data_IF_078189920131
#
_entry.id   IF_078189920131
#
_cell.length_a   1.000
_cell.length_b   1.000
_cell.length_c   1.000
_cell.angle_alpha   90.00
_cell.angle_beta   90.00
_cell.angle_gamma   90.00
#
_symmetry.space_group_name_H-M   'P 1'
#
loop_
_entity.id
_entity.type
_entity.pdbx_description
1 polymer ?
#
# COMPACT_ATOMS: atom_id res chain seq x y z
N UNK A 1 22.11 -17.83 -1.92
CA UNK A 1 20.65 -18.01 -1.32
C UNK A 1 19.97 -17.44 -0.35
N UNK A 2 20.59 -16.95 0.25
CA UNK A 2 19.65 -16.55 1.33
C UNK A 2 19.00 -14.86 1.47
N UNK A 3 19.69 -14.28 0.23
CA UNK A 3 19.35 -12.82 0.03
C UNK A 3 17.44 -12.91 -0.28
N UNK A 4 16.97 -13.35 -1.03
CA UNK A 4 15.84 -13.80 -2.01
C UNK A 4 14.36 -13.51 -0.71
N UNK A 5 14.82 -14.43 0.50
CA UNK A 5 13.87 -14.24 1.21
C UNK A 5 13.73 -13.41 2.30
N UNK A 6 14.72 -12.45 1.93
CA UNK A 6 14.65 -11.27 3.45
C UNK A 6 13.55 -10.14 2.58
N UNK A 7 13.56 -10.28 0.90
CA UNK A 7 12.96 -8.67 0.60
C UNK A 7 11.59 -9.04 0.13
N UNK A 8 11.07 -10.91 0.10
CA UNK A 8 10.01 -11.03 0.50
C UNK A 8 8.90 -10.99 1.38
N UNK A 9 9.85 -11.01 2.45
CA UNK A 9 9.60 -10.58 3.83
C UNK A 9 8.91 -8.72 4.21
N UNK A 10 9.81 -8.02 3.80
CA UNK A 10 9.94 -6.88 3.74
C UNK A 10 8.64 -5.87 2.83
N UNK A 11 8.62 -6.66 1.41
CA UNK A 11 7.10 -6.45 1.05
C UNK A 11 5.85 -6.89 1.49
N UNK A 12 5.65 -7.78 2.05
CA UNK A 12 4.69 -8.87 2.49
C UNK A 12 4.37 -7.94 4.08
N UNK A 13 5.22 -7.69 4.76
CA UNK A 13 5.40 -6.41 5.72
C UNK A 13 4.65 -5.19 5.52
N UNK A 14 5.25 -4.65 4.44
CA UNK A 14 4.65 -3.16 3.90
C UNK A 14 3.22 -3.45 3.60
N UNK A 15 2.88 -3.80 2.83
CA UNK A 15 1.52 -4.92 2.51
C UNK A 15 0.68 -4.76 3.32
N UNK A 16 1.16 -5.54 4.54
CA UNK A 16 0.10 -6.12 5.82
C UNK A 16 -0.05 -4.35 6.47
N UNK A 17 1.06 -3.56 6.81
CA UNK A 17 1.03 -2.38 7.35
C UNK A 17 0.10 -1.35 6.79
N UNK A 18 -0.16 -1.32 5.43
CA UNK A 18 -0.97 -0.62 4.83
C UNK A 18 -2.47 -1.30 4.91
N UNK A 19 -2.73 -1.93 4.62
CA UNK A 19 -4.28 -2.96 5.06
C UNK A 19 -4.00 -2.95 6.58
N UNK A 20 -3.52 -2.60 7.18
CA UNK A 20 -3.97 -2.14 8.89
C UNK A 20 -4.35 -0.69 8.67
N UNK A 21 -3.35 -0.02 8.97
CA UNK A 21 -4.06 1.17 8.33
C UNK A 21 -5.04 2.49 7.65
N UNK A 22 -5.37 1.25 6.61
CA UNK A 22 -6.43 1.33 5.78
C UNK A 22 -7.65 1.18 6.98
N UNK A 23 -7.81 -0.22 7.27
CA UNK A 23 -8.41 -0.70 8.58
C UNK A 23 -8.78 0.58 9.60
N UNK A 24 -7.61 0.86 10.56
CA UNK A 24 -7.62 1.85 11.65
C UNK A 24 -8.18 2.85 11.13
N UNK A 25 -8.05 3.61 9.99
CA UNK A 25 -8.48 4.72 9.85
C UNK A 25 -10.17 4.89 9.25
N UNK A 26 -10.43 3.92 9.15
CA UNK A 26 -11.89 3.57 9.09
C UNK A 26 -12.48 3.66 10.25
N UNK A 27 -11.80 3.08 11.61
CA UNK A 27 -12.23 3.12 12.93
C UNK A 27 -12.86 4.56 13.39
N UNK A 28 -13.28 4.56 13.70
CA UNK A 28 -14.14 5.54 14.64
C UNK A 28 -14.43 5.31 16.54
N UNK A 29 -13.94 6.00 17.37
CA UNK A 29 -14.75 5.71 18.44
C UNK A 29 -16.11 6.58 19.06
N UNK A 30 -16.86 6.11 19.94
CA UNK A 30 -17.71 6.99 20.10
C UNK A 30 -17.63 8.50 21.01
N UNK A 31 -16.59 8.36 21.64
CA UNK A 31 -15.70 9.45 22.68
C UNK A 31 -14.22 9.39 21.90
N UNK A 32 -13.48 10.24 22.97
CA UNK A 32 -11.88 10.08 22.84
C UNK A 32 -11.48 8.79 23.69
N UNK A 33 -11.62 7.21 23.05
CA UNK A 33 -11.38 6.42 23.45
C UNK A 33 -10.25 5.80 22.80
N UNK A 34 -9.55 6.06 21.79
CA UNK A 34 -8.80 5.29 20.70
C UNK A 34 -7.91 6.29 21.17
N UNK A 35 -6.42 5.01 21.41
CA UNK A 35 -5.21 5.38 21.65
C UNK A 35 -4.31 5.11 21.20
N UNK A 36 -3.51 6.02 20.18
CA UNK A 36 -2.44 6.33 19.18
C UNK A 36 -0.97 6.41 20.44
N UNK A 37 0.17 5.50 19.91
CA UNK A 37 1.31 6.18 20.66
C UNK A 37 2.87 5.55 19.93
N UNK A 38 3.40 6.79 19.71
CA UNK A 38 4.45 6.78 18.64
C UNK A 38 5.69 6.52 19.32
N UNK A 39 6.34 5.62 19.64
CA UNK A 39 7.73 5.53 20.23
C UNK A 39 8.65 5.82 19.56
N UNK A 40 9.85 6.87 19.48
CA UNK A 40 10.90 6.77 18.41
C UNK A 40 12.00 6.08 18.81
N UNK A 41 12.66 5.57 17.99
CA UNK A 41 13.72 4.46 17.91
C UNK A 41 14.95 5.31 19.28
N UNK A 42 15.18 3.97 20.28
CA UNK A 42 15.97 4.28 21.50
C UNK A 42 15.22 4.98 22.64
N UNK A 43 14.13 5.30 22.28
CA UNK A 43 13.82 6.15 23.91
C UNK A 43 13.09 4.71 24.92
N UNK A 44 13.61 4.88 25.96
CA UNK A 44 13.27 4.34 27.40
C UNK A 44 11.83 4.18 27.37
N UNK A 45 11.77 2.74 27.08
CA UNK A 45 10.40 2.00 27.52
C UNK A 45 9.87 2.09 28.95
N UNK A 46 10.58 2.18 29.93
CA UNK A 46 10.17 2.28 31.30
C UNK A 46 9.69 4.00 31.87
N UNK A 47 10.05 4.92 30.73
CA UNK A 47 9.51 5.88 30.77
C UNK A 47 8.12 6.37 30.26
N UNK A 48 8.12 5.86 28.85
CA UNK A 48 7.21 5.41 28.41
C UNK A 48 6.01 5.33 29.51
N UNK A 49 6.19 3.82 29.86
CA UNK A 49 5.34 3.19 30.72
C UNK A 49 5.25 4.00 31.74
N UNK A 50 5.56 5.03 32.89
CA UNK A 50 5.26 5.75 34.26
C UNK A 50 4.81 6.61 33.08
N UNK A 51 4.55 7.29 32.39
CA UNK A 51 3.90 8.11 31.69
C UNK A 51 2.30 8.07 31.49
N UNK A 52 1.97 6.85 30.40
CA UNK A 52 1.14 5.99 30.33
C UNK A 52 0.13 5.70 31.57
N UNK A 53 1.26 5.34 32.59
CA UNK A 53 0.24 4.89 34.11
C UNK A 53 -0.10 5.78 34.70
N UNK A 54 0.64 7.16 34.80
CA UNK A 54 0.36 8.54 35.49
C UNK A 54 -1.15 9.11 34.46
N UNK A 55 -1.37 8.90 33.19
CA UNK A 55 -2.36 9.13 31.83
C UNK A 55 -3.37 8.41 32.75
N UNK A 56 -3.42 7.02 32.99
CA UNK A 56 -4.35 6.01 33.81
C UNK A 56 -4.75 6.26 35.05
N UNK A 57 -3.99 6.64 35.99
CA UNK A 57 -4.48 7.38 36.76
C UNK A 57 -5.07 9.16 36.65
N UNK A 58 -4.63 9.45 35.87
CA UNK A 58 -5.50 10.88 35.55
C UNK A 58 -7.59 10.79 34.85
N UNK A 59 -7.59 9.60 34.31
CA UNK A 59 -8.43 9.24 33.28
C UNK A 59 -9.69 9.08 34.50
N UNK A 60 -9.89 8.72 35.80
CA UNK A 60 -10.78 9.09 36.90
C UNK A 60 -11.61 10.47 36.74
N UNK A 61 -11.20 11.54 36.35
CA UNK A 61 -12.00 13.15 35.66
C UNK A 61 -12.67 12.85 34.60
N UNK A 62 -12.82 11.57 33.98
CA UNK A 62 -13.43 11.47 32.13
C UNK A 62 -14.72 11.02 32.83
N UNK A 63 -15.81 12.37 32.81
CA UNK A 63 -17.69 12.15 33.05
C UNK A 63 -18.14 10.80 32.57
N UNK A 64 -17.99 10.16 31.86
CA UNK A 64 -18.86 9.19 31.02
C UNK A 64 -17.98 7.92 31.45
N UNK A 65 -18.79 6.99 32.34
CA UNK A 65 -17.72 5.97 33.18
C UNK A 65 -18.02 4.76 31.99
N UNK A 66 -18.83 4.57 30.45
CA UNK A 66 -18.15 3.86 29.88
C UNK A 66 -16.73 4.10 29.38
N UNK A 67 -16.74 5.43 28.80
CA UNK A 67 -15.43 6.14 28.26
C UNK A 67 -14.14 6.02 29.13
N UNK A 68 -14.21 6.46 30.32
CA UNK A 68 -13.63 6.10 31.57
C UNK A 68 -13.01 4.65 31.49
N UNK A 69 -13.48 3.82 31.36
CA UNK A 69 -13.21 2.20 31.74
C UNK A 69 -12.66 1.98 30.39
N UNK A 70 -13.32 2.42 29.06
CA UNK A 70 -12.78 2.00 27.75
C UNK A 70 -11.00 2.56 27.61
N UNK A 71 -11.00 3.83 28.22
CA UNK A 71 -9.99 4.36 28.28
C UNK A 71 -8.56 3.86 29.37
N UNK A 72 -9.23 3.26 30.33
CA UNK A 72 -8.38 2.47 31.25
C UNK A 72 -7.76 1.49 31.20
N UNK A 73 -8.71 0.77 29.96
CA UNK A 73 -8.47 -0.86 29.54
C UNK A 73 -7.74 -0.75 28.42
N UNK A 74 -7.57 0.33 28.03
CA UNK A 74 -7.13 0.39 26.56
C UNK A 74 -5.29 1.01 27.08
N UNK A 75 -5.22 2.15 28.00
CA UNK A 75 -4.00 1.81 28.38
C UNK A 75 -3.64 0.67 28.96
N UNK A 76 -4.05 0.43 30.29
CA UNK A 76 -3.38 -1.23 30.66
C UNK A 76 -3.12 -1.75 29.72
N UNK A 77 -4.03 -2.15 28.39
CA UNK A 77 -3.20 -3.17 27.73
C UNK A 77 -2.12 -3.00 26.68
N UNK A 78 -2.03 -1.56 26.81
CA UNK A 78 -0.97 -0.71 25.95
C UNK A 78 0.37 -1.16 26.98
N UNK A 79 0.28 -0.61 28.45
CA UNK A 79 1.33 -1.17 29.22
C UNK A 79 1.38 -2.20 28.89
N UNK A 80 0.96 -3.44 29.23
CA UNK A 80 1.09 -4.78 29.16
C UNK A 80 1.80 -5.52 28.12
N UNK A 81 1.32 -4.56 26.51
CA UNK A 81 2.05 -5.06 25.43
C UNK A 81 4.25 -4.08 25.34
N UNK A 82 4.15 -3.34 26.24
CA UNK A 82 5.22 -2.41 26.56
C UNK A 82 6.20 -3.38 27.14
N UNK A 83 5.33 -3.43 28.63
CA UNK A 83 6.34 -4.22 29.42
C UNK A 83 7.01 -5.80 28.50
N UNK A 84 6.47 -6.48 27.30
CA UNK A 84 6.77 -7.15 26.82
C UNK A 84 8.03 -7.07 25.13
N UNK A 85 8.67 -6.20 25.42
CA UNK A 85 9.94 -5.86 25.15
C UNK A 85 10.59 -5.04 26.27
N UNK A 86 12.13 -5.67 25.91
CA UNK A 86 13.27 -5.98 26.54
C UNK A 86 13.51 -3.90 26.16
N UNK A 87 13.41 -3.80 24.75
CA UNK A 87 14.02 -2.55 24.34
C UNK A 87 13.02 -1.75 23.44
N UNK A 88 13.27 -0.70 22.91
CA UNK A 88 12.77 -0.06 21.89
C UNK A 88 13.31 -0.55 20.77
N UNK A 89 12.40 -1.39 19.56
CA UNK A 89 12.74 -1.73 18.34
C UNK A 89 13.46 -0.63 17.45
N UNK A 90 14.43 -0.98 16.66
CA UNK A 90 15.60 -0.48 15.79
C UNK A 90 15.19 0.47 15.24
N UNK A 91 13.94 0.47 14.64
CA UNK A 91 13.11 1.66 13.88
C UNK A 91 11.90 2.29 14.38
N UNK A 92 11.64 2.00 15.80
CA UNK A 92 10.57 2.36 16.83
C UNK A 92 9.58 1.53 16.94
N UNK A 93 8.12 1.95 17.71
CA UNK A 93 6.97 1.01 17.83
C UNK A 93 6.19 2.03 17.66
N UNK A 94 5.24 1.74 17.29
CA UNK A 94 3.75 2.43 17.29
C UNK A 94 2.46 1.50 17.34
N UNK A 95 1.70 1.77 18.27
CA UNK A 95 0.78 0.90 19.07
C UNK A 95 -0.41 1.69 19.23
N UNK A 96 -1.44 0.85 18.40
CA UNK A 96 -2.90 1.59 18.53
C UNK A 96 -3.82 0.75 18.97
N UNK A 97 -4.82 1.30 20.32
CA UNK A 97 -5.28 0.43 21.01
C UNK A 97 -6.78 1.42 21.05
N UNK A 98 -7.44 0.60 21.60
CA UNK A 98 -9.12 0.80 21.67
C UNK A 98 -10.11 0.24 22.17
N UNK A 99 -11.49 0.49 22.41
CA UNK A 99 -12.51 -0.23 22.66
C UNK A 99 -13.21 -0.28 21.15
N UNK A 100 -13.74 -1.54 20.48
CA UNK A 100 -14.42 -1.19 19.26
C UNK A 100 -15.11 -2.22 19.31
N UNK A 101 -16.92 -1.48 18.84
CA UNK A 101 -17.29 -2.88 18.26
C UNK A 101 -17.52 -4.42 17.65
N UNK A 102 -17.21 -5.60 18.10
CA UNK A 102 -16.97 -6.31 17.10
C UNK A 102 -17.80 -6.44 16.47
N UNK A 103 -18.80 -6.11 15.68
CA UNK A 103 -19.66 -5.72 14.75
C UNK A 103 -20.50 -4.35 14.19
N UNK A 104 -20.70 -3.99 13.05
CA UNK A 104 -20.72 -2.74 13.27
C UNK A 104 -22.48 -2.11 13.45
N UNK A 105 -22.57 -1.21 14.26
CA UNK A 105 -23.88 -0.90 15.18
C UNK A 105 -23.89 -1.96 16.11
N UNK A 106 -23.15 -2.26 17.20
CA UNK A 106 -23.35 -3.49 17.92
C UNK A 106 -23.82 -2.75 19.20
N UNK A 107 -23.99 -3.87 20.33
CA UNK A 107 -25.02 -2.59 21.40
C UNK A 107 -24.03 -2.26 22.15
N UNK A 108 -24.38 -0.96 23.02
CA UNK A 108 -23.32 -0.67 23.84
C UNK A 108 -22.86 -1.48 24.85
N UNK A 109 -21.99 -1.30 25.44
CA UNK A 109 -20.93 -1.85 26.48
C UNK A 109 -20.45 -3.51 25.73
N UNK A 110 -20.66 -3.50 24.23
CA UNK A 110 -20.59 -4.77 23.53
C UNK A 110 -18.90 -4.73 23.33
N UNK A 111 -18.03 -3.55 23.40
CA UNK A 111 -16.86 -3.19 23.07
C UNK A 111 -15.81 -3.69 23.39
N UNK A 112 -14.95 -4.61 22.59
CA UNK A 112 -13.74 -5.03 23.08
C UNK A 112 -12.58 -3.92 22.79
N UNK A 113 -11.38 -4.28 23.71
CA UNK A 113 -10.27 -3.45 23.70
C UNK A 113 -9.22 -4.27 22.88
N UNK A 114 -8.78 -3.88 21.61
CA UNK A 114 -8.12 -4.76 20.86
C UNK A 114 -6.60 -3.82 20.35
N UNK A 115 -5.99 -4.08 20.44
CA UNK A 115 -4.53 -3.30 20.35
C UNK A 115 -3.59 -3.89 18.80
N UNK A 116 -3.01 -3.11 18.24
CA UNK A 116 -2.04 -3.27 17.26
C UNK A 116 -0.88 -2.77 17.81
N UNK A 117 -0.09 -3.34 17.23
CA UNK A 117 1.73 -3.01 17.27
C UNK A 117 1.85 -3.27 16.08
N UNK A 118 2.73 -2.41 15.27
CA UNK A 118 3.50 -1.57 14.13
C UNK A 118 4.81 -1.61 14.28
N UNK A 119 5.79 -1.98 13.80
CA UNK A 119 7.30 -1.63 13.62
C UNK A 119 7.34 -0.77 12.02
N UNK A 120 7.58 0.60 12.22
CA UNK A 120 7.42 1.43 11.60
C UNK A 120 8.52 1.05 10.39
N UNK A 121 8.25 1.58 9.14
CA UNK A 121 9.14 1.20 8.18
C UNK A 121 10.00 1.49 7.56
N UNK A 122 10.27 3.08 8.02
CA UNK A 122 11.94 3.92 8.22
C UNK A 122 11.56 4.15 9.94
N UNK A 123 12.76 4.30 10.01
CA UNK A 123 13.04 5.29 11.80
C UNK A 123 11.84 5.80 11.95
N UNK A 124 11.41 6.29 13.07
CA UNK A 124 10.47 6.80 13.71
C UNK A 124 11.01 7.81 15.11
N UNK A 125 11.44 8.97 14.68
CA UNK A 125 12.15 10.21 15.28
C UNK A 125 11.55 10.58 15.95
N UNK A 126 9.58 10.56 16.44
CA UNK A 126 9.41 11.44 16.97
C UNK A 126 8.40 10.69 18.35
N UNK A 127 8.22 11.29 19.22
CA UNK A 127 7.19 10.44 20.58
C UNK A 127 5.43 11.37 20.17
N UNK A 128 4.69 10.86 20.49
CA UNK A 128 3.32 11.05 20.01
C UNK A 128 2.27 10.21 20.95
N UNK A 129 1.55 10.61 22.37
CA UNK A 129 0.13 10.18 22.59
C UNK A 129 -0.51 10.36 22.30
N UNK A 130 -1.91 10.28 22.08
CA UNK A 130 -3.10 10.54 21.96
C UNK A 130 -4.07 9.89 22.02
N UNK A 131 -5.05 9.94 22.48
CA UNK A 131 -6.73 9.23 22.62
C UNK A 131 -7.47 10.59 22.43
N UNK A 132 -8.16 10.20 21.08
CA UNK A 132 -9.30 10.64 20.30
C UNK A 132 -10.41 9.75 19.93
N UNK A 133 -11.10 10.05 19.35
CA UNK A 133 -12.19 9.83 18.24
C UNK A 133 -11.84 8.81 17.29
N UNK A 134 -10.99 9.17 16.81
CA UNK A 134 -9.98 8.57 15.87
C UNK A 134 -8.26 7.68 15.97
N UNK A 135 -7.56 6.97 15.12
CA UNK A 135 -6.42 6.42 14.98
C UNK A 135 -5.25 7.49 14.39
N UNK A 136 -4.84 8.50 15.17
CA UNK A 136 -3.76 9.22 14.10
C UNK A 136 -2.71 8.23 13.66
N UNK A 137 -2.96 7.65 12.41
CA UNK A 137 -2.13 6.67 11.15
C UNK A 137 -1.35 8.09 9.98
N UNK A 138 -1.32 8.82 9.97
CA UNK A 138 -0.85 9.73 9.17
C UNK A 138 0.27 9.63 9.09
N UNK A 139 1.61 9.82 10.21
CA UNK A 139 2.61 9.94 10.24
C UNK A 139 3.24 8.16 9.82
N UNK A 140 2.40 7.32 9.90
CA UNK A 140 2.59 5.94 8.97
C UNK A 140 2.54 5.83 7.97
N UNK A 141 1.38 6.23 7.59
CA UNK A 141 0.94 6.66 5.84
C UNK A 141 1.79 7.33 5.07
N UNK A 142 2.70 8.66 5.81
CA UNK A 142 3.64 9.24 5.59
C UNK A 142 4.57 8.63 5.27
N UNK A 143 5.16 7.70 5.85
CA UNK A 143 6.07 7.13 6.23
C UNK A 143 6.19 5.95 4.59
N UNK A 144 4.83 5.40 4.53
CA UNK A 144 4.74 4.69 3.68
C UNK A 144 4.76 5.09 2.08
N UNK A 145 4.60 6.60 1.86
CA UNK A 145 4.91 7.18 0.90
C UNK A 145 6.14 7.20 0.35
N UNK A 146 6.48 6.21 -0.72
CA UNK A 146 7.54 6.01 -1.43
C UNK A 146 7.53 6.84 -3.02
N UNK A 147 7.99 8.15 -3.01
CA UNK A 147 7.92 8.94 -3.64
C UNK A 147 8.71 8.26 -5.12
N UNK A 148 8.77 7.13 -5.35
CA UNK A 148 9.30 7.16 -6.57
C UNK A 148 9.02 5.74 -7.22
N UNK A 149 7.74 5.05 -6.84
CA UNK A 149 7.27 3.52 -7.01
C UNK A 149 6.83 3.99 -8.45
N UNK A 150 7.26 2.87 -9.35
CA UNK A 150 7.04 2.99 -10.91
C UNK A 150 6.70 1.40 -10.79
N UNK A 151 5.18 1.22 -11.73
CA UNK A 151 4.39 0.52 -11.83
C UNK A 151 5.13 -0.87 -13.11
N UNK A 152 4.90 -1.80 -13.31
CA UNK A 152 5.42 -2.66 -14.50
C UNK A 152 4.15 -3.66 -14.70
N UNK A 153 3.15 -3.53 -15.77
CA UNK A 153 2.44 -4.12 -16.63
C UNK A 153 2.45 -5.26 -17.52
N UNK A 154 3.11 -6.30 -17.88
CA UNK A 154 3.28 -7.29 -18.84
C UNK A 154 1.95 -8.43 -19.41
N UNK A 155 1.73 -7.75 -20.18
CA UNK A 155 0.07 -8.35 -20.89
C UNK A 155 0.16 -8.91 -22.36
N UNK A 156 -0.49 -9.92 -22.40
CA UNK A 156 -0.60 -11.04 -23.64
C UNK A 156 -2.20 -11.26 -23.83
N UNK A 157 -2.47 -11.91 -24.51
CA UNK A 157 -3.68 -12.75 -25.12
C UNK A 157 -4.13 -13.66 -24.33
N UNK A 158 -2.72 -14.13 -23.95
CA UNK A 158 -2.64 -15.31 -22.48
C UNK A 158 -2.96 -15.21 -21.13
N UNK A 159 -1.73 -14.36 -20.77
CA UNK A 159 -1.87 -13.66 -19.46
C UNK A 159 -1.39 -12.44 -19.21
N UNK A 160 -1.32 -11.98 -17.79
CA UNK A 160 -0.70 -10.36 -17.49
C UNK A 160 -0.06 -11.05 -16.20
N UNK A 161 0.92 -9.97 -16.14
CA UNK A 161 1.82 -9.82 -14.73
C UNK A 161 1.92 -8.21 -14.20
N UNK A 162 1.73 -8.39 -12.99
CA UNK A 162 2.29 -7.14 -12.16
C UNK A 162 3.09 -6.68 -11.79
N UNK A 163 4.43 -5.42 -11.51
CA UNK A 163 5.79 -5.74 -10.92
C UNK A 163 5.32 -4.21 -10.70
N UNK A 164 6.26 -4.12 -9.79
CA UNK A 164 6.90 -3.11 -8.86
C UNK A 164 8.21 -2.24 -8.92
N UNK A 165 8.79 -1.43 -8.84
CA UNK A 165 10.29 -0.96 -9.13
C UNK A 165 9.98 -0.10 -7.83
N UNK A 166 10.69 -0.52 -6.81
CA UNK A 166 11.05 0.06 -5.89
C UNK A 166 13.19 0.46 -5.64
N UNK A 167 13.23 1.69 -5.70
CA UNK A 167 14.71 2.03 -5.77
C UNK A 167 15.33 1.27 -6.74
N UNK A 168 15.84 -0.14 -6.78
CA UNK A 168 16.51 -0.51 -8.28
C UNK A 168 16.23 -1.70 -8.03
N UNK A 169 14.92 -2.33 -7.36
CA UNK A 169 14.63 -3.49 -7.21
C UNK A 169 13.03 -3.74 -8.03
N UNK A 170 13.12 -4.61 -8.19
CA UNK A 170 11.86 -5.48 -9.42
C UNK A 170 11.14 -6.30 -8.28
N UNK A 171 9.57 -6.38 -8.26
CA UNK A 171 9.20 -7.29 -7.30
C UNK A 171 7.98 -7.62 -7.77
N UNK A 172 8.24 -9.10 -8.39
CA UNK A 172 6.69 -9.40 -9.34
C UNK A 172 5.56 -9.72 -8.27
N UNK A 173 4.73 -8.85 -8.14
CA UNK A 173 3.73 -9.06 -7.54
C UNK A 173 2.62 -10.27 -7.11
N UNK A 174 2.09 -10.56 -9.00
CA UNK A 174 1.26 -11.34 -8.88
C UNK A 174 1.35 -11.48 -10.82
N UNK A 175 0.73 -12.47 -11.27
CA UNK A 175 0.03 -12.91 -12.50
C UNK A 175 -0.80 -13.13 -12.48
N UNK A 176 -2.06 -13.80 -13.77
CA UNK A 176 -3.35 -13.62 -13.75
C UNK A 176 -2.91 -14.79 -15.38
N UNK A 177 -3.67 -15.65 -15.29
CA UNK A 177 -4.00 -16.15 -16.85
C UNK A 177 -5.37 -15.58 -17.61
N UNK A 178 -5.27 -15.15 -18.94
CA UNK A 178 -6.74 -14.79 -19.38
C UNK A 178 -7.95 -15.62 -19.70
N UNK A 179 -7.44 -17.20 -19.64
CA UNK A 179 -8.43 -17.99 -20.36
C UNK A 179 -8.98 -17.67 -21.75
N UNK A 180 -8.75 -17.39 -22.29
CA UNK A 180 -9.20 -17.01 -23.49
C UNK A 180 -8.40 -18.21 -24.49
N UNK A 181 -9.82 -18.35 -25.91
CA UNK A 181 -9.23 -19.55 -26.52
C UNK A 181 -8.03 -18.85 -27.41
N UNK A 182 -7.40 -20.25 -27.66
CA UNK A 182 -5.90 -19.87 -29.08
C UNK A 182 -6.75 -19.22 -30.59
N UNK A 183 -5.93 -18.98 -31.43
CA UNK A 183 -6.48 -18.75 -32.55
C UNK A 183 -7.03 -19.69 -33.51
N UNK A 184 -8.51 -20.29 -33.75
CA UNK A 184 -8.55 -21.21 -34.23
C UNK A 184 -7.89 -20.74 -35.75
N UNK A 185 -7.20 -21.72 -36.54
CA UNK A 185 -6.95 -21.26 -37.95
C UNK A 185 -7.73 -21.89 -38.95
N UNK A 186 -8.80 -22.75 -38.72
CA UNK A 186 -9.76 -23.13 -39.73
C UNK A 186 -10.85 -22.06 -39.70
N UNK A 187 -11.08 -21.78 -41.16
CA UNK A 187 -11.80 -21.04 -41.88
C UNK A 187 -13.41 -21.42 -42.03
N UNK A 188 -14.39 -21.19 -42.24
CA UNK A 188 -15.80 -21.79 -42.09
C UNK A 188 -17.03 -20.50 -42.03
N UNK A 189 -18.23 -20.66 -42.08
CA UNK A 189 -19.04 -19.99 -41.62
C UNK A 189 -19.05 -19.79 -39.83
N UNK A 190 -18.37 -21.07 -39.06
CA UNK A 190 -18.59 -20.91 -37.68
C UNK A 190 -17.04 -19.76 -37.63
N UNK A 191 -15.95 -19.28 -38.12
CA UNK A 191 -14.97 -18.25 -37.75
C UNK A 191 -15.73 -16.99 -37.35
N UNK A 192 -16.19 -16.38 -37.51
CA UNK A 192 -16.59 -15.15 -37.76
C UNK A 192 -17.53 -14.99 -36.04
N UNK A 193 -18.04 -16.57 -35.49
CA UNK A 193 -18.62 -16.78 -34.32
C UNK A 193 -17.45 -16.91 -33.50
N UNK A 194 -16.74 -17.75 -33.69
CA UNK A 194 -15.19 -17.93 -32.63
C UNK A 194 -14.66 -16.25 -32.59
N UNK A 195 -14.43 -15.76 -33.56
CA UNK A 195 -13.74 -14.51 -33.62
C UNK A 195 -14.31 -13.41 -32.25
N UNK A 196 -15.83 -13.52 -32.87
CA UNK A 196 -17.04 -12.43 -32.11
C UNK A 196 -16.72 -12.81 -30.41
N UNK A 197 -16.38 -14.38 -30.16
CA UNK A 197 -16.38 -14.73 -29.00
C UNK A 197 -15.19 -14.34 -28.12
N UNK A 198 -13.90 -14.50 -28.86
CA UNK A 198 -12.73 -14.30 -28.67
C UNK A 198 -12.34 -12.66 -28.65
N UNK A 199 -13.16 -12.05 -29.11
CA UNK A 199 -12.89 -10.79 -28.84
C UNK A 199 -13.78 -10.38 -27.43
N UNK A 200 -15.11 -11.15 -27.21
CA UNK A 200 -15.45 -10.46 -26.21
C UNK A 200 -14.47 -11.57 -24.65
N UNK A 201 -14.26 -12.30 -25.24
CA UNK A 201 -13.06 -12.76 -23.60
C UNK A 201 -11.99 -11.56 -23.27
N UNK A 202 -11.06 -12.01 -24.70
CA UNK A 202 -10.40 -10.88 -24.49
C UNK A 202 -10.51 -9.04 -23.78
N UNK A 203 -11.80 -8.67 -24.20
CA UNK A 203 -12.47 -7.53 -23.34
C UNK A 203 -12.54 -7.89 -21.90
N UNK A 204 -13.53 -8.64 -21.69
CA UNK A 204 -13.57 -9.22 -19.89
C UNK A 204 -12.14 -9.35 -19.82
N UNK A 205 -10.88 -9.89 -20.07
CA UNK A 205 -9.70 -10.06 -19.58
C UNK A 205 -8.98 -8.71 -19.28
N UNK A 206 -9.47 -7.73 -20.48
CA UNK A 206 -8.59 -6.35 -20.02
C UNK A 206 -9.28 -5.41 -19.01
N UNK A 207 -11.04 -5.78 -18.86
CA UNK A 207 -11.35 -5.15 -18.10
C UNK A 207 -11.06 -5.62 -16.72
N UNK A 208 -10.68 -7.32 -16.00
CA UNK A 208 -10.00 -7.72 -15.09
C UNK A 208 -9.09 -6.68 -15.01
N UNK A 209 -8.20 -6.85 -16.00
CA UNK A 209 -6.60 -6.58 -15.83
C UNK A 209 -6.07 -4.99 -15.26
N UNK A 210 -7.17 -4.23 -16.01
CA UNK A 210 -7.90 -2.48 -15.89
C UNK A 210 -7.56 -2.55 -14.46
N UNK A 211 -8.92 -3.60 -13.62
CA UNK A 211 -9.29 -3.69 -12.37
C UNK A 211 -8.21 -4.14 -11.48
N UNK A 212 -7.47 -4.84 -11.53
CA UNK A 212 -6.43 -5.29 -10.62
C UNK A 212 -5.29 -4.19 -11.17
N UNK A 213 -5.13 -3.69 -12.23
CA UNK A 213 -3.60 -2.71 -12.21
C UNK A 213 -4.39 -1.32 -11.25
N UNK A 214 -5.21 -1.18 -11.29
CA UNK A 214 -6.23 0.14 -10.05
C UNK A 214 -5.78 -0.29 -9.29
N UNK A 215 -6.06 -1.64 -8.81
CA UNK A 215 -6.19 -1.61 -7.17
C UNK A 215 -4.74 -2.18 -6.67
N UNK A 216 -3.62 -2.19 -7.36
CA UNK A 216 -2.26 -2.18 -7.15
C UNK A 216 -1.65 -1.02 -7.30
N UNK A 217 -1.96 -0.05 -8.33
CA UNK A 217 -1.28 0.86 -8.48
C UNK A 217 -1.51 2.59 -8.57
N UNK A 218 -2.93 2.11 -7.96
CA UNK A 218 -3.41 3.36 -7.15
C UNK A 218 -3.87 3.07 -5.74
N UNK A 219 -4.39 1.87 -5.26
CA UNK A 219 -4.96 2.03 -4.14
C UNK A 219 -4.00 1.38 -3.05
N UNK A 220 -3.26 0.31 -3.59
CA UNK A 220 -1.95 0.10 -2.73
C UNK A 220 -0.70 0.17 -2.77
N UNK A 221 -0.07 0.42 -4.21
CA UNK A 221 1.25 1.10 -4.35
C UNK A 221 1.34 2.18 -5.60
N UNK A 222 0.30 3.53 -4.86
CA UNK A 222 0.12 4.84 -5.45
C UNK A 222 2.02 4.97 -6.95
N UNK A 223 1.57 4.47 -7.67
CA UNK A 223 2.95 4.86 -8.50
C UNK A 223 2.84 5.96 -9.33
N UNK A 224 3.99 6.77 -8.95
CA UNK A 224 4.39 7.90 -10.28
C UNK A 224 4.32 7.34 -12.09
N UNK A 225 4.45 6.45 -12.15
CA UNK A 225 4.43 5.85 -13.14
C UNK A 225 4.24 4.80 -13.88
N UNK A 226 3.74 3.63 -15.13
CA UNK A 226 3.71 2.47 -15.42
C UNK A 226 4.59 2.38 -16.65
N UNK A 227 5.15 1.17 -16.74
CA UNK A 227 5.48 0.92 -17.94
C UNK A 227 4.76 -0.58 -18.13
N UNK A 228 3.92 -0.51 -19.64
CA UNK A 228 3.29 -1.25 -20.31
C UNK A 228 4.31 -2.63 -21.20
N UNK A 229 4.51 -3.77 -21.19
CA UNK A 229 4.80 -4.50 -21.95
C UNK A 229 4.78 -5.71 -22.08
N UNK A 230 5.01 -6.40 -23.25
CA UNK A 230 4.28 -7.36 -24.08
C UNK A 230 4.98 -8.04 -24.87
N UNK A 231 4.53 -8.85 -26.01
CA UNK A 231 4.42 -9.56 -27.16
C UNK A 231 3.42 -9.08 -27.94
N UNK A 232 4.08 -8.67 -29.32
CA UNK A 232 2.67 -7.92 -30.37
C UNK A 232 1.87 -6.88 -30.01
N UNK A 233 0.40 -7.13 -30.77
CA UNK A 233 -0.10 -5.38 -29.96
C UNK A 233 -1.34 -5.79 -29.23
N UNK A 234 -1.36 -6.64 -28.43
CA UNK A 234 -2.29 -7.16 -27.40
C UNK A 234 -1.76 -5.58 -26.33
N UNK A 235 -0.41 -5.21 -25.88
CA UNK A 235 -0.43 -3.69 -25.37
C UNK A 235 -1.26 -2.72 -25.70
N UNK A 236 -1.05 -2.60 -27.06
CA UNK A 236 -1.67 -1.39 -28.05
C UNK A 236 -3.11 -1.61 -28.03
N UNK A 237 -3.61 -2.44 -27.80
CA UNK A 237 -5.19 -3.06 -28.20
C UNK A 237 -5.90 -2.37 -26.71
N UNK A 238 -4.88 -2.80 -25.52
CA UNK A 238 -5.02 -2.51 -24.25
C UNK A 238 -5.26 -1.18 -23.88
N UNK A 239 -3.97 0.00 -24.22
CA UNK A 239 -3.83 0.86 -24.10
C UNK A 239 -5.12 1.86 -24.74
N UNK A 240 -5.36 1.37 -26.14
CA UNK A 240 -5.77 2.76 -27.06
C UNK A 240 -7.28 1.96 -26.92
N UNK A 241 -7.82 0.86 -26.09
CA UNK A 241 -8.85 0.40 -25.93
C UNK A 241 -9.69 1.31 -24.29
N UNK A 242 -8.82 1.85 -24.18
CA UNK A 242 -9.34 3.33 -22.60
C UNK A 242 -9.87 2.36 -21.96
N UNK A 243 -8.93 0.86 -21.30
CA UNK A 243 -9.00 0.21 -20.15
C UNK A 243 -8.89 0.63 -18.74
N UNK A 244 -7.95 1.38 -19.10
CA UNK A 244 -6.86 2.12 -17.99
C UNK A 244 -8.04 3.17 -17.22
N UNK A 245 -7.87 3.21 -15.54
CA UNK A 245 -8.32 4.52 -15.12
C UNK A 245 -7.11 5.51 -15.27
N UNK A 246 -7.86 6.80 -15.91
CA UNK A 246 -7.29 8.34 -16.80
C UNK A 246 -6.28 8.38 -15.92
N UNK A 247 -5.74 8.10 -14.78
CA UNK A 247 -4.92 8.47 -14.09
C UNK A 247 -3.53 7.58 -14.20
N UNK A 248 -3.69 6.56 -14.03
CA UNK A 248 -2.64 5.45 -15.04
C UNK A 248 -2.44 5.83 -16.32
N UNK A 249 -3.43 5.77 -17.03
CA UNK A 249 -3.31 6.12 -18.38
C UNK A 249 -2.58 7.49 -18.40
N UNK A 250 -2.45 8.49 -17.84
CA UNK A 250 -2.04 9.64 -17.68
C UNK A 250 -0.19 9.41 -17.47
N UNK A 251 -0.43 8.64 -16.48
CA UNK A 251 0.99 7.75 -16.21
C UNK A 251 2.03 6.83 -16.48
N UNK A 252 1.36 6.25 -18.16
CA UNK A 252 2.05 5.32 -18.53
C UNK A 252 3.36 6.87 -19.08
N UNK A 253 4.53 6.08 -18.51
CA UNK A 253 5.77 6.55 -18.81
C UNK A 253 6.26 6.06 -20.23
N UNK A 254 6.03 4.51 -20.49
CA UNK A 254 6.08 4.66 -22.20
C UNK A 254 5.85 2.87 -21.97
N UNK A 255 6.21 1.90 -23.37
CA UNK A 255 5.63 1.05 -23.58
C UNK A 255 6.70 -0.26 -24.21
N UNK A 256 7.26 -1.38 -23.77
CA UNK A 256 8.46 -1.61 -24.23
C UNK A 256 8.00 -3.27 -25.30
N UNK A 257 8.62 -3.54 -26.26
CA UNK A 257 8.31 -5.17 -26.93
C UNK A 257 9.06 -5.55 -25.84
N UNK A 258 7.98 -6.62 -25.24
CA UNK A 258 8.92 -7.87 -24.70
C UNK A 258 8.42 -9.34 -24.94
N UNK A 259 9.40 -10.49 -25.21
CA UNK A 259 9.28 -11.10 -25.61
C UNK A 259 7.83 -12.50 -24.93
N UNK A 260 8.23 -12.45 -23.81
CA UNK A 260 7.38 -12.46 -22.84
C UNK A 260 6.03 -11.57 -22.24
N UNK A 261 4.92 -12.23 -21.46
CA UNK A 261 4.49 -11.52 -20.60
C UNK A 261 4.09 -12.40 -19.46
N UNK A 262 3.20 -11.85 -18.42
CA UNK A 262 3.74 -12.24 -16.86
C UNK A 262 4.76 -11.91 -16.73
N UNK A 263 5.06 -12.64 -15.22
CA UNK A 263 6.71 -12.62 -14.43
C UNK A 263 7.77 -12.58 -15.42
N UNK A 264 7.90 -13.44 -16.04
CA UNK A 264 8.80 -13.15 -17.26
C UNK A 264 9.20 -11.79 -18.10
N UNK A 265 7.74 -11.43 -18.53
CA UNK A 265 7.49 -10.33 -19.51
C UNK A 265 8.08 -8.95 -18.23
N UNK A 266 7.73 -9.47 -16.90
CA UNK A 266 8.31 -7.51 -16.19
C UNK A 266 10.09 -8.11 -15.99
N UNK A 267 10.39 -8.84 -15.84
CA UNK A 267 11.69 -9.15 -16.04
C UNK A 267 12.39 -8.48 -17.41
N UNK A 268 11.83 -9.20 -18.34
CA UNK A 268 12.33 -8.92 -19.95
C UNK A 268 12.11 -6.85 -19.60
N UNK A 269 11.10 -6.75 -19.18
CA UNK A 269 11.00 -5.18 -19.43
C UNK A 269 11.70 -4.07 -18.37
N UNK A 270 12.05 -4.58 -17.10
CA UNK A 270 13.01 -3.89 -16.16
C UNK A 270 13.88 -3.98 -16.76
N UNK A 271 14.85 -4.92 -17.48
CA UNK A 271 16.07 -5.34 -17.68
C UNK A 271 16.27 -3.89 -19.32
N UNK A 272 14.91 -4.42 -19.91
CA UNK A 272 14.99 -3.29 -21.15
C UNK A 272 14.72 -1.58 -20.83
N UNK A 273 14.34 -1.50 -19.44
CA UNK A 273 13.92 -0.22 -18.71
C UNK A 273 14.97 1.11 -18.39
N UNK A 274 16.58 0.60 -18.33
CA UNK A 274 17.07 1.30 -17.71
C UNK A 274 17.43 2.76 -18.23
N UNK A 275 17.27 2.90 -19.46
CA UNK A 275 17.76 4.40 -20.16
C UNK A 275 16.38 5.62 -19.83
N UNK A 276 15.11 4.71 -20.09
CA UNK A 276 13.99 5.11 -19.91
C UNK A 276 13.65 5.55 -18.12
N UNK A 277 13.82 4.62 -17.01
CA UNK A 277 14.21 5.05 -15.54
C UNK A 277 15.36 6.10 -15.40
N UNK A 278 16.32 5.91 -16.15
CA UNK A 278 17.17 6.98 -15.88
C UNK A 278 16.72 8.43 -16.09
N UNK A 279 15.85 8.39 -17.51
CA UNK A 279 15.40 9.62 -18.11
C UNK A 279 14.24 10.47 -16.68
N UNK A 280 13.17 9.35 -16.70
CA UNK A 280 12.38 9.84 -15.84
C UNK A 280 12.72 10.20 -14.36
N UNK A 281 14.15 9.62 -13.77
CA UNK A 281 14.55 9.80 -12.44
C UNK A 281 15.08 11.19 -12.32
N UNK A 282 15.45 11.69 -13.90
CA UNK A 282 16.11 13.09 -13.66
C UNK A 282 14.96 14.38 -14.30
N UNK A 283 14.15 13.89 -14.70
CA UNK A 283 12.81 14.98 -15.06
C UNK A 283 12.05 15.36 -13.39
N UNK A 284 12.19 14.10 -12.66
CA UNK A 284 11.51 13.96 -11.06
C UNK A 284 12.47 14.94 -10.45
N UNK A 285 13.49 15.06 -10.10
CA UNK A 285 14.94 15.48 -9.78
C UNK A 285 14.93 17.04 -10.18
N UNK A 286 14.61 17.00 -11.46
CA UNK A 286 14.45 18.86 -11.79
C UNK A 286 13.42 19.30 -11.31
N UNK A 287 11.93 18.74 -11.09
CA UNK A 287 10.66 19.04 -10.70
C UNK A 287 10.86 19.30 -9.49
N UNK A 288 11.21 18.70 -9.01
CA UNK A 288 11.97 18.91 -6.97
C UNK A 288 12.30 20.11 -7.31
N UNK A 289 13.28 20.45 -7.47
CA UNK A 289 14.21 21.23 -7.63
C UNK A 289 13.74 23.04 -8.02
N UNK A 290 12.49 22.70 -8.69
CA UNK A 290 11.91 23.68 -9.25
C UNK A 290 10.84 24.21 -8.49
N UNK A 291 10.14 23.30 -7.56
CA UNK A 291 9.20 23.76 -6.98
C UNK A 291 9.94 23.82 -5.78
N UNK A 292 11.29 23.51 -5.25
CA UNK A 292 11.61 23.76 -4.05
C UNK A 292 12.13 25.64 -4.22
N UNK A 293 12.99 25.79 -5.86
CA UNK A 293 13.11 27.23 -5.64
C UNK A 293 12.08 28.57 -5.66
N UNK A 294 10.73 27.82 -6.40
CA UNK A 294 9.52 28.46 -6.15
C UNK A 294 9.06 28.23 -4.90
N UNK A 295 8.98 27.87 -3.86
CA UNK A 295 8.88 27.83 -2.55
C UNK A 295 9.75 28.58 -1.86
N UNK A 296 10.46 29.11 -2.28
CA UNK A 296 11.58 30.10 -1.39
C UNK A 296 11.54 30.96 -1.90
N UNK A 297 11.23 31.33 -3.06
CA UNK A 297 10.26 32.54 -3.99
C UNK A 297 8.88 33.06 -3.57
N UNK A 298 8.14 32.35 -2.97
CA UNK A 298 6.85 32.71 -2.40
C UNK A 298 7.04 33.23 -1.02
N UNK A 299 8.17 33.02 -0.54
CA UNK A 299 8.27 32.89 0.74
C UNK A 299 9.29 34.19 1.42
N UNK A 300 9.57 35.08 0.27
CA UNK A 300 10.68 36.23 0.51
C UNK A 300 9.41 37.23 0.24
#
# INVERSE_FOLDING_TARGET
MVKINIEKQDSVKLYKIRKTLEELSKKTGRGTELITVYIPKGKQLHEIIGSLQQEQGTADNIKSDLTRSHVVDSLGKVVQKLKMYKKTPEKGLVIFCGALPQEEGGPLGSEVVTAWEIEPPKDLNQYLYRCDDHFHVDILKDMLKDDNLIGFLAIDAKDAGWGLLHGDKIEVLSQTGSGVAGKHRQGGQSAKRFQKLREMELSYFYNRVAQTTREYFIDIYPVKGLIISGPGPTKEDFINGNYLEYRLQNNIINTIDASYSGSEGIREAFAKSADILGSFRLVEEKKMIEDLFREINTNT
#
